data_IF_816321400718
#
_entry.id   IF_816321400718
#
_cell.length_a   1.000
_cell.length_b   1.000
_cell.length_c   1.000
_cell.angle_alpha   90.00
_cell.angle_beta   90.00
_cell.angle_gamma   90.00
#
_symmetry.space_group_name_H-M   'P 1'
#
loop_
_entity.id
_entity.type
_entity.pdbx_description
1 polymer ?
#
# COMPACT_ATOMS: atom_id res chain seq x y z
N UNK A 1 7.30 -13.83 5.86
CA UNK A 1 6.02 -12.91 5.18
C UNK A 1 4.55 -14.11 4.79
N UNK A 2 3.67 -13.54 5.19
CA UNK A 2 2.42 -14.69 5.09
C UNK A 2 1.30 -14.14 4.17
N UNK A 3 1.18 -12.90 3.49
CA UNK A 3 0.75 -12.32 2.60
C UNK A 3 0.92 -11.72 1.11
N UNK A 4 0.66 -11.91 0.50
CA UNK A 4 0.29 -11.10 -1.25
C UNK A 4 -0.43 -10.24 -1.04
N UNK A 5 0.20 -8.95 -1.67
CA UNK A 5 -0.57 -7.50 -1.84
C UNK A 5 -0.41 -7.23 -3.39
N UNK A 6 -1.46 -7.03 -3.97
CA UNK A 6 -1.28 -6.09 -5.55
C UNK A 6 -2.69 -5.04 -5.76
N UNK A 7 -2.20 -4.41 -6.47
CA UNK A 7 -3.45 -3.72 -6.66
C UNK A 7 -4.41 -4.07 -8.12
N UNK A 8 -5.65 -3.64 -8.20
CA UNK A 8 -6.41 -4.84 -9.22
C UNK A 8 -7.48 -3.08 -8.92
N UNK A 9 -8.11 -2.34 -10.15
CA UNK A 9 -9.67 -1.72 -10.00
C UNK A 9 -9.89 -0.60 -9.55
N UNK A 10 -8.47 0.23 -8.71
CA UNK A 10 -8.83 1.34 -8.00
C UNK A 10 -8.46 0.57 -6.50
N UNK A 11 -7.90 -0.54 -6.22
CA UNK A 11 -8.25 -1.06 -5.10
C UNK A 11 -6.58 -1.85 -4.96
N UNK A 12 -6.22 -1.76 -3.39
CA UNK A 12 -5.42 -2.89 -2.39
C UNK A 12 -5.78 -3.70 -2.46
N UNK A 13 -5.21 -5.38 -2.36
CA UNK A 13 -6.19 -6.26 -2.52
C UNK A 13 -5.05 -6.62 -1.85
N UNK A 14 -4.97 -7.57 -0.41
CA UNK A 14 -4.32 -8.32 0.47
C UNK A 14 -4.91 -10.00 0.54
N UNK A 15 -3.58 -10.77 0.34
CA UNK A 15 -4.47 -12.45 0.14
C UNK A 15 -3.41 -13.34 1.48
N UNK A 16 -3.93 -13.76 2.01
CA UNK A 16 -2.82 -14.95 2.89
C UNK A 16 -2.17 -15.89 1.84
N UNK A 17 -1.19 -16.12 1.81
CA UNK A 17 -0.54 -17.12 0.51
C UNK A 17 -0.93 -18.66 1.47
N UNK A 18 -1.42 -18.78 2.37
CA UNK A 18 -1.97 -20.08 2.68
C UNK A 18 -3.20 -20.52 2.26
N UNK A 19 -4.06 -19.59 2.00
CA UNK A 19 -5.49 -20.00 0.55
C UNK A 19 -6.47 -20.12 1.92
N UNK A 20 -6.04 -19.95 3.24
CA UNK A 20 -7.02 -19.91 4.33
C UNK A 20 -7.94 -19.37 4.28
N UNK A 21 -7.81 -17.45 3.96
CA UNK A 21 -8.91 -16.44 4.00
C UNK A 21 -8.21 -16.30 2.22
N UNK A 22 -10.30 -15.69 2.23
CA UNK A 22 -10.58 -14.80 0.85
C UNK A 22 -9.61 -13.82 0.32
N UNK A 23 -9.05 -13.00 -0.76
CA UNK A 23 -8.48 -12.09 -0.52
C UNK A 23 -8.99 -10.82 -0.19
N UNK A 24 -8.88 -10.08 0.95
CA UNK A 24 -9.78 -8.92 1.41
C UNK A 24 -9.13 -7.47 0.11
N UNK A 25 -9.93 -6.79 -0.01
CA UNK A 25 -10.38 -5.41 -0.24
C UNK A 25 -10.02 -4.63 0.69
N UNK A 26 -9.11 -3.72 0.40
CA UNK A 26 -8.55 -2.75 1.29
C UNK A 26 -9.67 -1.60 1.76
N UNK A 27 -9.50 -0.72 0.56
CA UNK A 27 -10.07 0.52 0.12
C UNK A 27 -10.24 0.73 -1.13
N UNK A 28 -11.63 1.41 -1.75
CA UNK A 28 -11.11 2.47 -2.66
C UNK A 28 -9.85 3.61 -2.94
N UNK A 29 -9.30 3.88 -3.33
CA UNK A 29 -7.84 4.97 -3.50
C UNK A 29 -8.51 5.41 -4.55
N UNK A 30 -7.65 6.68 -3.74
CA UNK A 30 -7.71 8.28 -4.87
C UNK A 30 -6.55 7.93 -5.41
N UNK A 31 -6.80 7.86 -7.30
CA UNK A 31 -5.75 7.43 -8.11
C UNK A 31 -5.30 6.12 -8.58
N UNK A 32 -4.35 5.96 -9.14
CA UNK A 32 -4.03 4.54 -9.65
C UNK A 32 -2.76 4.19 -8.47
N UNK A 33 -2.95 2.97 -7.76
CA UNK A 33 -1.78 2.40 -6.61
C UNK A 33 -0.92 1.65 -7.39
N UNK A 34 0.38 1.86 -7.20
CA UNK A 34 1.33 0.44 -7.83
C UNK A 34 2.51 0.92 -6.75
N UNK A 35 3.37 -0.23 -6.87
CA UNK A 35 4.61 -1.02 -6.22
C UNK A 35 4.43 -0.94 -4.97
N UNK A 36 3.74 -1.22 -4.55
CA UNK A 36 2.92 -2.10 -2.94
C UNK A 36 4.24 -2.52 -2.60
N UNK A 37 4.68 -2.40 -1.20
CA UNK A 37 6.16 -3.17 -0.40
C UNK A 37 5.36 -3.23 1.01
N UNK A 38 5.54 -4.77 1.21
CA UNK A 38 5.13 -4.85 2.89
C UNK A 38 6.37 -4.24 3.78
N UNK A 39 5.82 -3.58 4.96
CA UNK A 39 6.78 -3.82 5.98
C UNK A 39 7.50 -4.84 6.56
N UNK A 40 8.52 -4.87 7.27
CA UNK A 40 9.41 -5.85 7.79
C UNK A 40 8.19 -6.79 8.95
N UNK A 41 7.95 -6.20 9.57
CA UNK A 41 6.78 -6.51 10.53
C UNK A 41 5.36 -7.27 10.21
N UNK A 42 5.31 -6.53 8.87
CA UNK A 42 3.97 -7.00 8.14
C UNK A 42 2.56 -6.51 8.50
N UNK A 43 2.48 -5.36 9.59
CA UNK A 43 1.77 -4.50 9.82
C UNK A 43 1.48 -2.96 8.76
N UNK A 44 1.99 -3.27 8.33
CA UNK A 44 1.62 -1.18 7.31
C UNK A 44 2.24 -2.24 5.73
N UNK A 45 1.30 -1.62 4.92
CA UNK A 45 1.83 -1.39 3.44
C UNK A 45 2.18 -0.30 2.89
N UNK A 46 3.57 -0.06 2.37
CA UNK A 46 3.62 1.30 1.63
C UNK A 46 3.52 1.37 0.25
N UNK A 47 2.76 1.89 -0.65
CA UNK A 47 2.75 2.04 -1.97
C UNK A 47 3.04 3.39 -2.28
N UNK A 48 3.03 3.71 -3.94
CA UNK A 48 2.52 4.78 -4.58
C UNK A 48 1.02 5.07 -4.91
N UNK A 49 0.54 6.23 -4.35
CA UNK A 49 -0.86 6.91 -5.22
C UNK A 49 -0.31 7.81 -6.34
N UNK A 50 -0.45 7.35 -7.61
CA UNK A 50 -0.22 8.32 -9.06
C UNK A 50 -1.88 9.03 -9.06
N UNK A 51 -1.80 10.53 -9.42
CA UNK A 51 -2.93 11.30 -9.60
C UNK A 51 -2.96 11.83 -10.63
N UNK A 52 -2.29 11.57 -11.97
CA UNK A 52 -1.80 11.53 -13.14
C UNK A 52 -0.52 12.87 -13.20
N UNK A 53 -1.22 14.17 -12.53
CA UNK A 53 0.02 15.40 -12.43
C UNK A 53 1.02 15.22 -10.94
N UNK A 54 0.81 14.40 -10.11
CA UNK A 54 1.55 14.45 -8.81
C UNK A 54 1.32 12.60 -8.28
N UNK A 55 2.66 12.56 -7.63
CA UNK A 55 2.17 11.30 -7.05
C UNK A 55 2.93 11.55 -5.51
N UNK A 56 2.19 10.37 -4.45
CA UNK A 56 2.31 10.39 -3.18
C UNK A 56 2.75 9.09 -2.82
N UNK A 57 3.71 9.05 -1.78
CA UNK A 57 3.88 8.13 -0.96
C UNK A 57 2.67 7.61 0.29
N UNK A 58 1.87 6.51 0.18
CA UNK A 58 0.82 5.97 0.86
C UNK A 58 1.15 5.34 1.73
N UNK A 59 0.96 5.06 2.88
CA UNK A 59 1.18 4.04 3.98
C UNK A 59 -0.36 3.55 4.81
N UNK A 60 -0.65 2.44 4.20
CA UNK A 60 -1.47 1.55 4.76
C UNK A 60 -1.55 0.77 5.78
N UNK A 61 -2.55 1.00 7.48
CA UNK A 61 -2.30 0.46 8.25
C UNK A 61 -3.11 -0.46 8.37
N UNK A 62 -2.72 -2.28 8.32
CA UNK A 62 -3.39 -3.29 7.98
C UNK A 62 -4.86 -3.49 8.78
N UNK A 63 -4.36 -3.32 9.97
CA UNK A 63 -5.53 -3.84 11.17
C UNK A 63 -6.68 -2.67 11.24
N UNK A 64 -6.21 -1.15 10.76
CA UNK A 64 -7.15 -0.24 10.88
C UNK A 64 -7.68 -0.34 9.80
N UNK A 65 -7.35 -0.50 8.49
CA UNK A 65 -7.34 -0.07 7.33
C UNK A 65 -7.16 1.29 6.70
N UNK A 66 -6.69 1.96 8.01
CA UNK A 66 -6.36 3.66 8.05
C UNK A 66 -5.20 3.74 6.89
N UNK A 67 -5.59 5.17 5.88
CA UNK A 67 -4.35 5.39 5.22
C UNK A 67 -3.64 6.51 5.18
N UNK A 68 -2.28 6.76 5.35
CA UNK A 68 -1.62 8.26 4.90
C UNK A 68 -1.02 8.34 4.58
N UNK A 69 -1.61 9.55 3.89
CA UNK A 69 -0.18 10.11 2.76
C UNK A 69 0.54 10.72 3.25
N UNK A 70 1.79 10.34 2.89
CA UNK A 70 2.97 11.25 3.04
C UNK A 70 3.52 12.12 2.20
N UNK A 71 4.20 13.24 2.96
CA UNK A 71 4.40 14.39 1.96
C UNK A 71 3.55 15.22 0.65
N UNK A 72 2.04 15.09 1.24
CA UNK A 72 1.39 15.76 0.22
C UNK A 72 1.83 16.84 -0.40
N UNK A 73 2.78 16.72 -1.27
CA UNK A 73 3.13 17.74 -2.44
C UNK A 73 2.75 17.88 -3.87
N UNK A 74 2.88 18.85 -4.21
CA UNK A 74 2.75 18.81 -6.09
C UNK A 74 3.61 17.82 -7.04
N UNK A 75 4.37 17.31 -6.29
CA UNK A 75 5.71 16.15 -6.89
C UNK A 75 5.36 15.18 -7.22
N UNK A 76 6.35 14.44 -7.38
CA UNK A 76 6.27 12.94 -7.92
C UNK A 76 7.37 11.99 -7.23
N UNK A 77 6.85 11.42 -6.61
CA UNK A 77 6.94 10.28 -5.38
C UNK A 77 7.17 9.25 -6.00
N UNK A 78 8.01 8.32 -5.60
CA UNK A 78 8.22 7.06 -6.33
C UNK A 78 9.07 5.71 -5.75
N UNK A 79 9.02 4.79 -5.95
CA UNK A 79 9.44 3.27 -5.06
C UNK A 79 9.56 3.54 -3.48
N UNK A 80 8.58 3.41 -2.76
CA UNK A 80 9.02 3.62 -1.64
C UNK A 80 9.62 2.27 -0.76
N UNK A 81 10.69 2.61 0.23
CA UNK A 81 11.30 1.14 0.83
C UNK A 81 11.18 1.51 1.83
N UNK A 82 11.21 0.25 2.81
CA UNK A 82 11.38 0.29 4.17
C UNK A 82 12.39 -0.01 4.82
N UNK A 83 12.94 0.82 5.80
CA UNK A 83 13.65 0.46 7.14
C UNK A 83 13.72 -1.03 7.43
N UNK A 84 14.55 -1.65 8.05
CA UNK A 84 14.93 -3.19 8.58
C UNK A 84 13.44 -2.86 10.24
N UNK A 85 13.82 -1.97 10.68
CA UNK A 85 13.02 -1.69 12.06
C UNK A 85 11.53 -1.33 11.47
N UNK A 86 11.36 -1.48 9.89
CA UNK A 86 10.06 -1.31 9.88
C UNK A 86 9.44 0.18 10.15
N UNK A 87 10.37 1.44 9.30
CA UNK A 87 10.19 3.00 9.73
C UNK A 87 10.03 3.54 7.77
#
# INVERSE_FOLDING_TARGET
GKNVVWPAKKHLWIAPIDGKKKAEQVEELLGESDRPRWSPDGKRIAFRSNRKDHSFVAVLEVATKKITYLAPTTNRDAGPVWSPDSK
#
